data_IF_720342902796
#
_entry.id   IF_720342902796
#
_cell.length_a   1.000
_cell.length_b   1.000
_cell.length_c   1.000
_cell.angle_alpha   90.00
_cell.angle_beta   90.00
_cell.angle_gamma   90.00
#
_symmetry.space_group_name_H-M   'P 1'
#
loop_
_entity.id
_entity.type
_entity.pdbx_description
1 polymer ?
#
# COMPACT_ATOMS: atom_id res chain seq x y z
N UNK A 1 9.10 -5.26 9.10
CA UNK A 1 7.73 -4.99 8.92
C UNK A 1 7.21 -4.20 7.60
N UNK A 2 7.05 -5.05 6.44
CA UNK A 2 6.60 -4.25 5.28
C UNK A 2 5.09 -4.52 5.31
N UNK A 3 4.41 -3.14 4.98
CA UNK A 3 2.98 -3.06 4.93
C UNK A 3 2.88 -2.76 3.67
N UNK A 4 1.73 -3.40 3.08
CA UNK A 4 1.41 -3.86 1.53
C UNK A 4 1.51 -2.10 1.03
N UNK A 5 0.67 -1.27 2.06
CA UNK A 5 0.44 0.34 0.85
C UNK A 5 1.25 1.32 1.57
N UNK A 6 2.56 1.50 2.36
CA UNK A 6 3.09 1.95 2.36
C UNK A 6 4.90 1.36 2.51
N UNK A 7 5.56 2.48 1.77
CA UNK A 7 7.33 1.96 2.10
C UNK A 7 8.15 3.47 2.62
N UNK A 8 8.87 2.18 3.44
CA UNK A 8 8.95 3.43 4.71
C UNK A 8 10.52 4.29 4.40
N UNK A 9 10.95 4.19 2.79
CA UNK A 9 11.96 5.36 2.22
C UNK A 9 11.04 5.98 1.28
N UNK A 10 10.89 5.57 0.44
CA UNK A 10 9.62 6.19 -0.63
C UNK A 10 8.61 7.39 0.22
N UNK A 11 7.77 6.93 1.29
CA UNK A 11 7.53 7.54 1.73
C UNK A 11 7.85 7.88 3.55
N UNK A 12 8.73 8.22 3.47
CA UNK A 12 9.66 9.06 5.05
C UNK A 12 9.16 10.09 5.20
N UNK A 13 8.90 11.43 3.99
CA UNK A 13 8.41 12.38 4.79
C UNK A 13 7.24 12.57 5.16
N UNK A 14 6.55 11.64 4.36
CA UNK A 14 4.96 11.71 4.96
C UNK A 14 4.85 10.83 6.78
N UNK A 15 5.65 9.28 7.10
CA UNK A 15 5.74 9.07 8.21
C UNK A 15 6.16 10.13 9.31
N UNK A 16 6.97 10.89 8.53
CA UNK A 16 7.76 12.35 9.68
C UNK A 16 6.77 13.03 9.59
N UNK A 17 6.05 13.58 8.79
CA UNK A 17 5.02 14.36 9.07
C UNK A 17 3.78 14.14 9.79
N UNK A 18 3.60 12.99 9.82
CA UNK A 18 2.59 11.91 10.46
C UNK A 18 2.85 11.97 11.86
N UNK A 19 4.42 11.55 12.53
CA UNK A 19 4.86 11.61 13.63
C UNK A 19 4.50 13.08 14.39
N UNK A 20 4.83 13.91 13.46
CA UNK A 20 4.95 15.16 13.84
C UNK A 20 3.38 15.82 14.12
N UNK A 21 2.57 15.38 13.15
CA UNK A 21 1.00 15.60 13.62
C UNK A 21 0.56 15.20 14.50
N UNK A 22 0.60 13.95 14.66
CA UNK A 22 0.01 12.81 15.55
C UNK A 22 0.88 12.88 17.27
N UNK A 23 1.74 12.88 17.16
CA UNK A 23 2.84 12.47 18.40
C UNK A 23 3.61 13.79 18.90
N UNK A 24 3.53 14.58 18.24
CA UNK A 24 4.28 16.23 18.05
C UNK A 24 5.97 15.47 17.96
N UNK A 25 6.33 14.51 17.56
CA UNK A 25 7.62 13.95 17.24
C UNK A 25 7.77 14.53 16.01
N UNK A 26 9.36 15.54 16.13
CA UNK A 26 10.23 15.20 14.83
C UNK A 26 10.67 14.48 14.48
N UNK A 27 11.05 13.36 13.76
CA UNK A 27 12.09 12.25 14.16
C UNK A 27 13.10 12.53 13.37
N UNK A 28 13.35 14.18 12.69
CA UNK A 28 14.85 14.43 12.95
C UNK A 28 15.59 14.74 13.82
N UNK A 29 15.19 14.78 14.74
CA UNK A 29 15.04 15.55 16.25
C UNK A 29 15.57 14.30 16.95
N UNK A 30 15.04 13.23 16.97
CA UNK A 30 15.04 12.16 17.86
C UNK A 30 16.34 11.11 17.79
N UNK A 31 16.92 11.83 18.90
CA UNK A 31 18.40 10.60 18.75
C UNK A 31 18.41 9.29 19.50
N UNK A 32 17.58 8.74 20.34
CA UNK A 32 17.57 7.75 21.28
C UNK A 32 15.74 7.06 20.89
N UNK A 33 15.57 7.20 19.89
CA UNK A 33 14.17 6.29 19.57
C UNK A 33 14.77 5.23 19.80
N UNK A 34 14.22 3.81 20.37
CA UNK A 34 14.35 2.49 19.72
C UNK A 34 13.73 1.90 18.57
N UNK A 35 13.95 1.09 17.99
CA UNK A 35 13.33 0.92 16.61
C UNK A 35 11.90 0.18 16.90
N UNK A 36 11.58 -0.63 18.24
CA UNK A 36 10.48 -1.29 18.83
C UNK A 36 9.33 0.13 18.91
N UNK A 37 10.15 1.22 19.51
CA UNK A 37 9.38 2.44 20.01
C UNK A 37 8.84 3.13 18.19
N UNK A 38 9.82 2.96 17.63
CA UNK A 38 8.99 3.42 16.07
C UNK A 38 7.95 2.76 15.39
N UNK A 39 8.37 1.37 15.45
CA UNK A 39 7.43 0.58 15.08
C UNK A 39 6.04 0.70 15.42
N UNK A 40 5.86 0.95 16.74
CA UNK A 40 4.55 0.64 17.53
C UNK A 40 3.89 1.84 17.31
N UNK A 41 5.01 3.12 17.17
CA UNK A 41 3.89 4.59 17.11
C UNK A 41 3.75 4.64 14.99
N UNK A 42 4.26 4.01 14.54
CA UNK A 42 4.48 3.67 13.33
C UNK A 42 2.97 2.97 13.29
N UNK A 43 2.99 2.16 13.73
CA UNK A 43 1.74 1.38 13.72
C UNK A 43 0.30 2.09 13.91
N UNK A 44 0.62 2.99 15.02
CA UNK A 44 -0.82 3.50 15.90
C UNK A 44 -0.76 4.47 14.99
N UNK A 45 -0.48 4.92 13.31
CA UNK A 45 -1.29 6.22 12.98
C UNK A 45 -2.19 5.89 12.06
N UNK A 46 -2.89 7.09 12.66
CA UNK A 46 -4.35 7.18 12.30
C UNK A 46 -4.73 7.52 10.81
N UNK A 47 -5.82 7.40 10.18
CA UNK A 47 -6.17 7.79 8.95
C UNK A 47 -6.03 9.29 8.51
N UNK A 48 -6.25 10.19 9.56
CA UNK A 48 -5.90 11.45 9.45
C UNK A 48 -5.07 12.44 9.08
N UNK A 49 -3.42 11.56 9.11
CA UNK A 49 -2.38 11.91 9.13
C UNK A 49 -2.23 11.82 7.46
N UNK A 50 -1.01 12.17 7.51
CA UNK A 50 -0.41 12.63 6.10
C UNK A 50 -0.25 11.19 5.15
N UNK A 51 0.72 10.59 5.99
CA UNK A 51 0.56 8.80 5.86
C UNK A 51 -0.90 8.05 5.72
N UNK A 52 -1.27 8.19 6.80
CA UNK A 52 -2.70 7.50 7.01
C UNK A 52 -4.21 7.98 6.02
N UNK A 53 -3.37 8.83 5.36
CA UNK A 53 -4.51 9.44 4.23
C UNK A 53 -4.52 8.53 3.01
N UNK A 54 -2.78 9.02 2.51
CA UNK A 54 -2.43 7.75 1.61
C UNK A 54 -2.48 6.91 1.51
N UNK A 55 -1.99 5.65 2.74
CA UNK A 55 -2.67 4.55 2.99
C UNK A 55 -3.73 4.23 3.04
N UNK A 56 -5.00 4.74 3.36
CA UNK A 56 -6.64 4.81 3.18
C UNK A 56 -7.00 4.68 1.96
N UNK A 57 -6.16 6.06 0.38
CA UNK A 57 -6.37 5.89 -0.79
C UNK A 57 -5.87 4.41 -1.76
N UNK A 58 -4.62 4.32 -1.14
CA UNK A 58 -4.06 2.75 -1.50
C UNK A 58 -4.87 1.52 -1.28
N UNK A 59 -5.27 1.68 -0.57
CA UNK A 59 -5.82 0.27 0.37
C UNK A 59 -7.00 0.25 -0.13
N UNK A 60 -7.84 1.62 -0.45
CA UNK A 60 -9.12 1.27 -0.24
C UNK A 60 -9.56 -0.11 -1.79
N UNK A 61 -10.27 -0.51 -1.23
CA UNK A 61 -11.27 -1.41 -2.34
C UNK A 61 -12.99 -1.10 -2.13
N UNK A 62 -13.65 -0.51 -1.36
CA UNK A 62 -15.15 -0.33 -1.35
C UNK A 62 -15.79 0.23 -3.02
N UNK A 63 -16.16 -0.22 -3.69
CA UNK A 63 -16.74 0.27 -5.41
C UNK A 63 -17.92 1.65 -4.72
N UNK A 64 -17.92 1.50 -4.07
CA UNK A 64 -18.87 2.99 -3.80
C UNK A 64 -18.12 4.30 -3.32
N UNK A 65 -16.81 3.92 -2.55
CA UNK A 65 -16.25 4.82 -1.70
C UNK A 65 -15.18 5.60 -3.52
N UNK A 66 -14.81 4.33 -3.99
CA UNK A 66 -14.22 4.45 -5.33
C UNK A 66 -14.57 5.11 -6.19
N UNK A 67 -16.19 4.77 -6.76
CA UNK A 67 -16.69 5.72 -7.27
C UNK A 67 -16.68 7.28 -7.09
N UNK A 68 -16.45 7.90 -5.86
CA UNK A 68 -16.25 9.21 -5.48
C UNK A 68 -14.75 9.57 -5.18
N UNK A 69 -14.04 8.76 -5.83
CA UNK A 69 -12.34 9.62 -5.69
C UNK A 69 -12.51 10.53 -6.56
N UNK A 70 -11.32 11.47 -6.13
CA UNK A 70 -10.83 12.79 -7.40
C UNK A 70 -10.12 11.58 -8.07
N UNK A 71 -9.74 12.36 -9.57
CA UNK A 71 -8.59 12.18 -9.98
C UNK A 71 -7.30 12.07 -9.77
N UNK A 72 -6.84 12.97 -9.08
CA UNK A 72 -5.81 12.77 -7.85
C UNK A 72 -5.46 11.31 -7.14
N UNK A 73 -6.46 11.82 -6.13
CA UNK A 73 -6.95 9.76 -5.57
C UNK A 73 -6.79 8.45 -6.41
N UNK A 74 -7.45 8.46 -7.53
CA UNK A 74 -7.19 7.24 -8.42
C UNK A 74 -5.61 7.41 -9.11
N UNK A 75 -4.69 8.62 -9.36
CA UNK A 75 -3.32 8.53 -9.50
C UNK A 75 -3.33 7.99 -8.59
N UNK A 76 -2.79 8.34 -7.28
CA UNK A 76 -2.19 7.95 -6.01
C UNK A 76 -2.74 6.17 -5.59
N UNK A 77 -3.79 5.90 -6.34
CA UNK A 77 -3.99 4.76 -5.94
C UNK A 77 -3.42 4.06 -6.99
N UNK A 78 -3.77 4.24 -8.25
CA UNK A 78 -3.62 2.96 -9.31
C UNK A 78 -1.81 3.28 -9.54
N UNK A 79 -1.04 4.48 -9.36
CA UNK A 79 0.63 4.50 -9.56
C UNK A 79 1.28 3.72 -8.32
N UNK A 80 0.80 3.35 -7.51
CA UNK A 80 1.25 2.58 -5.83
C UNK A 80 0.44 0.94 -6.69
N UNK A 81 -0.55 0.76 -7.00
CA UNK A 81 -0.48 -0.99 -7.55
C UNK A 81 0.18 -1.09 -8.61
N UNK A 82 0.51 -0.73 -9.55
CA UNK A 82 1.07 -0.64 -10.82
C UNK A 82 2.69 -0.52 -10.09
N UNK A 83 3.09 0.08 -9.83
CA UNK A 83 4.73 -0.07 -9.56
C UNK A 83 5.08 -1.15 -8.16
N UNK A 84 3.75 -1.40 -7.74
CA UNK A 84 3.99 -2.88 -6.25
C UNK A 84 3.27 -4.00 -7.45
N UNK A 85 3.11 -4.33 -8.26
CA UNK A 85 2.33 -5.55 -8.98
C UNK A 85 3.38 -6.43 -9.39
N UNK A 86 2.92 -7.45 -8.57
CA UNK A 86 4.22 -8.58 -8.95
C UNK A 86 4.47 -9.32 -9.93
N UNK A 87 3.68 -8.74 -11.04
CA UNK A 87 3.64 -9.42 -12.76
C UNK A 87 4.38 -8.29 -12.57
N UNK A 88 4.82 -7.39 -12.86
CA UNK A 88 6.22 -6.45 -13.46
C UNK A 88 7.16 -6.98 -13.70
N UNK A 89 7.48 -7.28 -12.68
CA UNK A 89 9.03 -8.16 -13.31
C UNK A 89 9.28 -9.01 -13.24
N UNK A 90 7.70 -10.02 -13.70
CA UNK A 90 8.18 -11.29 -14.65
C UNK A 90 8.29 -11.27 -15.58
N UNK A 91 8.67 -12.04 -16.29
CA UNK A 91 9.45 -12.25 -17.65
C UNK A 91 8.22 -12.86 -18.38
N UNK A 92 8.16 -12.89 -19.99
CA UNK A 92 6.80 -13.35 -20.48
C UNK A 92 6.50 -14.76 -20.44
N UNK A 93 7.75 -15.69 -20.09
CA UNK A 93 7.12 -17.38 -20.25
C UNK A 93 6.27 -17.76 -18.96
N UNK A 94 7.37 -16.58 -17.75
CA UNK A 94 6.42 -16.70 -16.26
C UNK A 94 4.67 -16.23 -15.98
N UNK A 95 4.74 -15.13 -16.95
CA UNK A 95 3.07 -14.56 -16.89
C UNK A 95 2.24 -15.70 -17.99
N UNK A 96 2.78 -16.22 -18.83
CA UNK A 96 2.16 -17.27 -19.68
C UNK A 96 1.94 -18.50 -18.83
N UNK A 97 2.25 -19.17 -18.16
CA UNK A 97 2.78 -20.22 -17.21
C UNK A 97 1.37 -19.85 -16.28
N UNK A 98 1.80 -18.46 -15.76
CA UNK A 98 0.51 -18.45 -14.72
C UNK A 98 -1.05 -17.67 -15.72
N UNK A 99 -0.87 -17.33 -16.22
CA UNK A 99 -2.06 -17.12 -17.27
C UNK A 99 -2.49 -19.09 -17.95
N UNK A 100 -1.54 -19.81 -18.04
CA UNK A 100 -2.25 -21.44 -18.06
C UNK A 100 -2.90 -21.89 -16.75
N UNK A 101 -2.78 -21.57 -15.64
CA UNK A 101 -2.68 -21.96 -14.45
C UNK A 101 -4.17 -21.47 -14.09
N UNK A 102 -4.57 -20.11 -14.42
CA UNK A 102 -5.74 -19.50 -13.89
C UNK A 102 -6.91 -20.27 -14.84
N UNK A 103 -6.71 -20.32 -16.22
CA UNK A 103 -7.20 -21.16 -17.18
C UNK A 103 -7.23 -22.06 -16.73
N UNK A 104 -6.76 -23.17 -15.84
CA UNK A 104 -7.30 -24.52 -15.75
C UNK A 104 -7.92 -24.14 -14.05
N UNK A 105 -7.48 -23.76 -13.45
CA UNK A 105 -8.77 -23.29 -12.28
C UNK A 105 -9.93 -23.02 -12.75
N UNK A 106 -10.35 -21.79 -13.51
CA UNK A 106 -11.57 -22.09 -13.93
C UNK A 106 -12.48 -22.80 -14.81
N UNK A 107 -11.51 -23.62 -15.50
CA UNK A 107 -11.99 -24.89 -15.71
C UNK A 107 -12.34 -25.67 -15.03
N UNK A 108 -11.75 -26.09 -13.77
CA UNK A 108 -12.14 -26.63 -12.72
C UNK A 108 -13.07 -26.61 -11.82
N UNK A 109 -13.47 -24.90 -11.99
CA UNK A 109 -14.82 -24.75 -11.35
C UNK A 109 -15.91 -24.45 -11.65
N UNK A 110 -15.86 -24.18 -13.25
CA UNK A 110 -17.19 -23.65 -14.26
C UNK A 110 -17.45 -25.04 -15.02
N UNK A 111 -16.16 -26.17 -15.70
CA UNK A 111 -16.00 -26.81 -16.77
C UNK A 111 -16.48 -28.84 -15.82
N UNK A 112 -17.34 -28.23 -14.77
CA UNK A 112 -18.04 -29.48 -13.90
C UNK A 112 -19.36 -29.47 -14.05
N UNK A 113 -19.90 -28.22 -14.99
CA UNK A 113 -21.57 -28.20 -15.11
C UNK A 113 -21.84 -28.65 -16.51
#
# INVERSE_FOLDING_TARGET
MFNKWYDLYEDWELIESSFAAQYNIRLSQVDNMSWQEFCSLLNGIMPKTPLGSIVAIRSEEDKDILKNFTKEQHKIRNDWRNRNNPIKDMTNEEKEEKIKEAQNLIKEMFGGI
#
